data_IF_827428896165
#
_entry.id   IF_827428896165
#
_cell.length_a   1.000
_cell.length_b   1.000
_cell.length_c   1.000
_cell.angle_alpha   90.00
_cell.angle_beta   90.00
_cell.angle_gamma   90.00
#
_symmetry.space_group_name_H-M   'P 1'
#
loop_
_entity.id
_entity.type
_entity.pdbx_description
1 polymer ?
#
# COMPACT_ATOMS: atom_id res chain seq x y z
N UNK A 1 6.02 -14.00 28.71
CA UNK A 1 6.43 -15.34 28.34
C UNK A 1 5.95 -15.57 26.94
N UNK A 2 7.45 -15.81 26.02
CA UNK A 2 6.89 -16.49 24.53
C UNK A 2 6.71 -17.63 24.46
N UNK A 3 5.31 -18.20 24.30
CA UNK A 3 4.96 -19.60 24.23
C UNK A 3 5.41 -20.79 23.49
N UNK A 4 5.69 -21.50 23.64
CA UNK A 4 6.89 -22.54 23.04
C UNK A 4 6.24 -23.08 21.59
N UNK A 5 5.46 -22.44 21.36
CA UNK A 5 4.76 -22.41 19.88
C UNK A 5 4.51 -21.47 18.90
N UNK A 6 5.42 -20.32 19.61
CA UNK A 6 5.39 -19.31 18.83
C UNK A 6 6.59 -19.61 17.76
N UNK A 7 6.56 -19.07 16.61
CA UNK A 7 7.73 -19.33 15.70
C UNK A 7 8.74 -18.01 15.92
N UNK A 8 10.05 -18.64 16.25
CA UNK A 8 11.50 -17.62 16.19
C UNK A 8 11.50 -16.21 15.54
N UNK A 9 10.88 -16.12 14.32
CA UNK A 9 10.85 -15.38 13.50
C UNK A 9 9.88 -13.82 14.20
N UNK A 10 8.95 -14.50 14.80
CA UNK A 10 7.82 -13.30 15.77
C UNK A 10 8.74 -12.78 16.67
N UNK A 11 9.28 -13.20 17.29
CA UNK A 11 9.99 -12.53 18.36
C UNK A 11 11.14 -11.14 17.54
N UNK A 12 11.56 -11.30 16.82
CA UNK A 12 12.50 -10.03 15.71
C UNK A 12 11.05 -8.84 15.03
N UNK A 13 10.11 -9.60 15.03
CA UNK A 13 9.13 -8.75 14.52
C UNK A 13 9.16 -6.87 14.67
N UNK A 14 9.84 -6.83 15.91
CA UNK A 14 10.38 -5.24 16.29
C UNK A 14 11.70 -4.98 15.33
N UNK A 15 12.03 -5.88 14.87
CA UNK A 15 13.33 -5.59 14.27
C UNK A 15 13.02 -4.74 12.89
N UNK A 16 14.27 -3.87 12.15
CA UNK A 16 13.50 -3.33 11.00
C UNK A 16 13.90 -4.97 9.70
N UNK A 17 14.07 -4.53 8.47
CA UNK A 17 14.09 -5.26 7.58
C UNK A 17 15.25 -5.91 7.49
N UNK A 18 15.83 -7.03 7.42
CA UNK A 18 17.19 -7.79 7.69
C UNK A 18 17.48 -8.69 6.33
N UNK A 19 18.86 -8.57 5.73
CA UNK A 19 19.07 -9.56 4.78
C UNK A 19 19.37 -11.13 4.75
N UNK A 20 18.22 -12.10 4.81
CA UNK A 20 18.20 -13.17 4.53
C UNK A 20 18.69 -13.88 3.03
N UNK A 21 20.19 -14.58 3.53
CA UNK A 21 20.63 -15.00 1.91
C UNK A 21 20.49 -13.74 0.68
N UNK A 22 19.83 -14.30 -0.04
CA UNK A 22 19.49 -13.31 -1.49
C UNK A 22 18.01 -12.80 -1.62
N UNK A 23 17.24 -12.27 -0.05
CA UNK A 23 16.40 -12.00 -0.05
C UNK A 23 16.11 -10.76 1.10
N UNK A 24 15.92 -9.85 0.84
CA UNK A 24 15.10 -8.91 2.24
C UNK A 24 14.02 -9.22 3.23
N UNK A 25 13.99 -9.62 4.24
CA UNK A 25 12.62 -9.63 4.87
C UNK A 25 12.45 -8.91 6.05
N UNK A 26 11.24 -8.87 6.30
CA UNK A 26 10.67 -7.94 7.20
C UNK A 26 9.43 -8.12 7.99
N UNK A 27 9.04 -8.01 8.74
CA UNK A 27 7.90 -8.52 9.57
C UNK A 27 7.11 -7.05 10.46
N UNK A 28 6.03 -7.25 10.12
CA UNK A 28 5.10 -6.45 10.90
C UNK A 28 4.12 -7.46 12.05
N UNK A 29 3.49 -6.71 12.61
CA UNK A 29 2.65 -6.81 13.85
C UNK A 29 1.52 -5.98 13.57
N UNK A 30 0.01 -6.74 13.84
CA UNK A 30 -1.01 -6.05 13.57
C UNK A 30 -2.10 -6.59 14.83
N UNK A 31 -2.84 -5.62 15.74
CA UNK A 31 -3.76 -6.03 16.63
C UNK A 31 -4.75 -6.40 16.45
N UNK A 32 -5.70 -7.45 16.77
CA UNK A 32 -6.79 -7.86 16.61
C UNK A 32 -7.39 -6.86 17.47
N UNK A 33 -8.62 -6.69 16.58
CA UNK A 33 -9.63 -5.33 17.44
C UNK A 33 -10.65 -5.90 17.03
N UNK A 34 -11.58 -6.30 17.78
CA UNK A 34 -13.12 -6.35 17.70
C UNK A 34 -13.49 -8.02 17.08
N UNK A 35 -12.11 -8.53 17.28
CA UNK A 35 -12.38 -10.02 16.57
C UNK A 35 -11.69 -10.28 14.78
N UNK A 36 -11.28 -8.80 14.72
CA UNK A 36 -11.08 -9.04 12.70
C UNK A 36 -9.16 -9.04 12.72
N UNK A 37 -9.44 -10.42 12.46
CA UNK A 37 -8.10 -10.73 12.38
C UNK A 37 -7.59 -10.21 10.73
N UNK A 38 -8.39 -10.28 9.91
CA UNK A 38 -8.26 -9.78 8.16
C UNK A 38 -7.67 -8.39 8.32
N UNK A 39 -8.12 -7.59 9.39
CA UNK A 39 -7.98 -6.44 9.10
C UNK A 39 -6.63 -6.04 10.17
N UNK A 40 -6.19 -6.83 11.14
CA UNK A 40 -5.37 -7.04 12.01
C UNK A 40 -3.75 -7.50 10.81
N UNK A 41 -4.42 -8.77 10.00
CA UNK A 41 -3.34 -8.60 8.98
C UNK A 41 -3.27 -7.70 7.96
N UNK A 42 -3.98 -6.97 7.29
CA UNK A 42 -3.73 -6.21 6.52
C UNK A 42 -2.63 -4.98 7.25
N UNK A 43 -3.16 -4.91 8.31
CA UNK A 43 -2.67 -3.63 9.53
C UNK A 43 -0.32 -3.86 9.79
N UNK A 44 -0.42 -5.37 9.58
CA UNK A 44 0.74 -6.32 9.86
C UNK A 44 1.35 -6.36 8.23
N UNK A 45 0.74 -6.41 7.54
CA UNK A 45 1.21 -6.40 6.04
C UNK A 45 1.59 -4.74 5.23
N UNK A 46 1.00 -3.78 5.94
CA UNK A 46 1.36 -2.63 6.05
C UNK A 46 3.01 -2.56 6.90
N UNK A 47 2.90 -2.40 8.29
CA UNK A 47 4.02 -2.24 8.76
C UNK A 47 5.29 -3.08 8.42
N UNK A 48 4.81 -4.17 7.43
CA UNK A 48 6.10 -4.96 7.08
C UNK A 48 6.25 -4.35 5.77
N UNK A 49 5.59 -3.82 5.17
CA UNK A 49 6.02 -2.78 3.97
C UNK A 49 6.81 -1.74 4.14
N UNK A 50 6.55 -1.42 5.32
CA UNK A 50 7.09 0.07 5.51
C UNK A 50 8.31 -0.15 6.01
N UNK A 51 8.68 -1.14 6.63
CA UNK A 51 9.82 -1.77 6.74
C UNK A 51 10.85 -1.80 5.70
N UNK A 52 10.24 -2.84 4.89
CA UNK A 52 10.74 -3.04 3.63
C UNK A 52 11.60 -1.95 2.66
N UNK A 53 10.48 -1.13 2.81
CA UNK A 53 10.65 0.51 1.79
C UNK A 53 11.54 1.42 2.77
N UNK A 54 12.01 1.73 3.92
CA UNK A 54 12.39 2.07 4.41
C UNK A 54 13.95 1.46 4.57
N UNK A 55 14.03 -0.12 4.44
CA UNK A 55 14.96 -0.82 3.92
C UNK A 55 15.84 -0.58 2.81
N UNK A 56 14.85 -0.26 1.62
CA UNK A 56 15.35 0.38 0.33
C UNK A 56 15.87 1.87 0.16
N UNK A 57 14.81 2.92 0.92
CA UNK A 57 15.49 3.80 0.98
C UNK A 57 17.40 3.87 1.55
N UNK A 58 17.40 3.45 2.42
CA UNK A 58 18.68 3.99 3.76
C UNK A 58 19.50 2.95 2.69
N UNK A 59 18.85 1.57 1.71
CA UNK A 59 20.24 1.23 1.26
C UNK A 59 20.76 1.77 -0.20
N UNK A 60 19.86 2.65 -0.76
CA UNK A 60 19.87 3.29 -1.62
C UNK A 60 20.57 4.66 -1.54
N UNK A 61 19.80 5.76 -0.23
CA UNK A 61 20.46 6.85 -0.38
C UNK A 61 19.97 7.05 0.66
N UNK A 62 21.61 6.65 1.68
CA UNK A 62 21.55 6.86 3.08
C UNK A 62 22.02 7.71 3.68
N UNK A 63 22.25 8.98 2.79
CA UNK A 63 22.55 10.42 3.59
C UNK A 63 21.68 11.30 3.34
N UNK A 64 20.21 10.95 2.92
CA UNK A 64 19.13 12.14 2.24
C UNK A 64 18.24 12.14 3.77
N UNK A 65 17.92 13.47 3.97
CA UNK A 65 17.01 13.79 4.60
C UNK A 65 15.86 14.41 3.96
N UNK A 66 14.32 14.47 4.44
CA UNK A 66 13.14 14.33 3.59
C UNK A 66 11.93 13.86 3.57
N UNK A 67 10.96 13.84 3.39
CA UNK A 67 10.02 12.44 2.85
C UNK A 67 10.13 12.24 1.55
N UNK A 68 10.28 11.31 2.00
CA UNK A 68 10.26 10.18 0.35
C UNK A 68 9.15 9.06 0.00
N UNK A 69 8.87 9.02 -1.83
CA UNK A 69 7.88 7.98 -1.41
C UNK A 69 8.91 6.48 -2.52
N UNK A 70 8.67 5.70 -1.59
CA UNK A 70 9.36 4.37 -2.21
C UNK A 70 8.65 3.47 -2.74
N UNK A 71 8.42 3.32 -3.92
CA UNK A 71 8.04 1.85 -4.80
C UNK A 71 8.68 1.34 -4.56
N UNK A 72 8.14 -0.07 -3.95
CA UNK A 72 8.42 -1.58 -3.61
C UNK A 72 7.63 -2.45 -4.68
N UNK A 73 8.34 -3.52 -5.60
CA UNK A 73 7.95 -4.46 -6.17
C UNK A 73 7.60 -5.64 -5.98
N UNK A 74 6.88 -6.56 -6.09
CA UNK A 74 7.27 -8.01 -5.75
C UNK A 74 7.20 -8.54 -4.53
N UNK A 75 6.97 -7.93 -3.87
CA UNK A 75 6.95 -8.08 -2.31
C UNK A 75 5.82 -9.77 -2.16
N UNK A 76 6.41 -10.67 -1.26
CA UNK A 76 6.08 -11.72 -1.25
C UNK A 76 5.69 -12.34 0.32
N UNK A 77 4.42 -12.85 0.60
CA UNK A 77 3.87 -13.09 1.57
C UNK A 77 4.78 -14.63 1.78
N UNK A 78 5.45 -14.64 2.93
CA UNK A 78 6.04 -15.63 3.22
C UNK A 78 5.52 -16.46 4.17
N UNK A 79 4.89 -16.20 5.61
CA UNK A 79 4.45 -16.40 6.57
C UNK A 79 3.49 -15.32 7.51
N UNK A 80 2.14 -16.34 7.85
CA UNK A 80 1.57 -15.36 8.77
C UNK A 80 1.28 -16.51 9.83
N UNK A 81 1.73 -15.28 11.36
CA UNK A 81 1.22 -16.04 12.91
C UNK A 81 -0.05 -15.37 13.25
N UNK A 82 -0.92 -15.93 13.88
CA UNK A 82 -1.68 -15.22 14.60
C UNK A 82 -2.02 -16.06 16.07
N UNK A 83 -1.74 -15.09 16.84
CA UNK A 83 -1.31 -15.00 18.33
C UNK A 83 -2.39 -14.45 19.20
N UNK A 84 -2.53 -14.63 20.74
CA UNK A 84 -3.49 -14.15 21.55
C UNK A 84 -3.51 -12.80 21.12
N UNK A 85 -4.44 -12.22 20.47
CA UNK A 85 -4.41 -10.22 20.21
C UNK A 85 -4.05 -9.90 19.41
N UNK A 86 -2.87 -10.28 18.67
CA UNK A 86 -2.00 -10.08 17.55
C UNK A 86 -1.94 -10.91 16.56
N UNK A 87 -1.74 -10.55 15.33
CA UNK A 87 -1.26 -11.01 14.19
C UNK A 87 0.07 -10.58 13.28
N UNK A 88 0.44 -11.48 13.07
CA UNK A 88 2.08 -11.43 12.66
C UNK A 88 2.42 -11.66 11.12
N UNK A 89 3.06 -10.74 10.45
CA UNK A 89 2.92 -11.01 8.94
C UNK A 89 4.43 -10.61 8.74
N UNK A 90 4.99 -12.08 8.09
CA UNK A 90 6.30 -12.04 7.46
C UNK A 90 6.50 -11.99 5.57
N UNK A 91 6.73 -10.99 5.11
CA UNK A 91 7.12 -10.38 3.89
C UNK A 91 8.28 -10.63 3.85
N UNK A 92 8.61 -10.72 2.24
CA UNK A 92 10.15 -10.94 1.51
C UNK A 92 10.08 -9.99 0.29
N UNK A 93 10.87 -9.88 -0.31
CA UNK A 93 11.53 -8.95 -1.53
C UNK A 93 12.81 -9.30 -1.83
N UNK A 94 12.85 -9.52 -3.04
CA UNK A 94 14.13 -9.62 -3.99
C UNK A 94 15.31 -9.01 -3.65
N UNK A 95 17.05 -9.13 -3.22
CA UNK A 95 17.68 -7.88 -2.96
C UNK A 95 18.21 -7.33 -4.57
N UNK A 96 18.12 -7.80 -5.25
CA UNK A 96 18.37 -7.34 -6.67
C UNK A 96 17.48 -6.57 -7.12
N UNK A 97 16.21 -6.70 -6.86
CA UNK A 97 14.96 -6.07 -7.54
C UNK A 97 14.80 -4.92 -6.17
N UNK A 98 15.07 -5.27 -5.18
CA UNK A 98 15.73 -4.14 -3.98
C UNK A 98 15.88 -2.64 -4.37
N UNK A 99 16.90 -2.97 -5.29
CA UNK A 99 18.11 -2.36 -6.16
C UNK A 99 17.43 -1.59 -6.93
N UNK A 100 16.31 -1.92 -7.22
CA UNK A 100 15.23 -1.06 -8.75
C UNK A 100 14.28 -0.09 -8.05
N UNK A 101 14.20 -0.78 -6.64
CA UNK A 101 12.77 0.37 -6.05
C UNK A 101 13.09 1.64 -6.73
N UNK A 102 12.01 2.37 -6.83
CA UNK A 102 11.98 3.83 -7.08
C UNK A 102 11.57 4.56 -6.48
N UNK A 103 12.14 5.59 -6.39
CA UNK A 103 12.30 6.76 -4.85
C UNK A 103 12.00 7.93 -4.93
N UNK A 104 10.83 8.64 -4.67
CA UNK A 104 10.76 9.96 -5.42
C UNK A 104 11.01 11.05 -4.34
N UNK A 105 11.10 11.94 -4.39
CA UNK A 105 11.47 13.16 -3.00
C UNK A 105 9.79 13.87 -3.41
N UNK A 106 9.44 14.28 -2.10
CA UNK A 106 8.26 14.54 -1.93
C UNK A 106 8.54 16.27 -2.14
N UNK A 107 8.24 17.01 -2.79
CA UNK A 107 8.30 18.26 -2.41
C UNK A 107 7.90 18.53 -1.55
N UNK A 108 8.89 19.57 -0.47
CA UNK A 108 8.24 20.51 0.29
C UNK A 108 7.43 21.42 0.42
N UNK A 109 5.92 21.74 0.81
CA UNK A 109 5.23 22.54 0.61
C UNK A 109 5.75 24.10 0.62
N UNK A 110 5.69 25.14 -0.35
CA UNK A 110 5.98 26.05 -0.30
C UNK A 110 5.18 26.81 0.64
N UNK A 111 6.18 27.23 1.56
CA UNK A 111 5.47 28.02 2.78
C UNK A 111 4.80 29.01 2.43
N UNK A 112 3.58 29.54 3.73
CA UNK A 112 2.69 30.24 3.57
C UNK A 112 3.12 31.31 2.68
N UNK A 113 1.99 32.36 1.79
CA UNK A 113 2.66 33.60 0.92
C UNK A 113 1.72 34.27 2.02
N UNK A 114 1.68 34.34 3.29
CA UNK A 114 1.18 35.47 4.41
C UNK A 114 2.53 36.30 4.47
N UNK A 115 2.87 37.15 3.32
CA UNK A 115 3.26 38.47 3.51
C UNK A 115 2.55 39.39 3.33
N UNK A 116 1.59 40.08 3.69
CA UNK A 116 0.49 40.79 3.47
C UNK A 116 1.10 42.32 3.87
N UNK A 117 2.01 42.61 2.51
CA UNK A 117 2.46 43.57 2.56
C UNK A 117 1.76 45.16 2.11
N UNK A 118 1.50 45.89 2.83
CA UNK A 118 0.50 46.97 2.85
C UNK A 118 1.51 48.17 1.77
N UNK A 119 0.67 48.68 0.97
CA UNK A 119 0.99 50.05 0.81
C UNK A 119 0.62 50.11 -0.68
N UNK A 120 -0.40 50.88 -1.37
CA UNK A 120 -0.02 52.11 -2.11
C UNK A 120 -0.67 52.23 -4.06
N UNK A 121 -2.19 51.95 -4.07
CA UNK A 121 -2.55 52.26 -4.90
C UNK A 121 -1.84 53.23 -6.25
N UNK A 122 -1.78 53.27 -7.41
CA UNK A 122 -1.68 53.77 -8.35
C UNK A 122 -1.90 53.44 -10.05
N UNK A 123 -3.07 52.73 -10.56
CA UNK A 123 -3.27 52.46 -11.61
C UNK A 123 -2.95 53.62 -12.76
N UNK A 124 -2.85 53.17 -14.06
CA UNK A 124 -3.01 52.37 -15.10
C UNK A 124 -2.39 52.84 -16.63
N UNK A 125 -1.29 51.77 -16.91
CA UNK A 125 -1.55 51.47 -18.63
C UNK A 125 -1.72 49.90 -18.83
N UNK A 126 -2.82 49.76 -19.60
CA UNK A 126 -3.77 49.39 -20.94
C UNK A 126 -3.00 48.51 -21.74
N UNK A 127 -3.53 47.82 -21.79
CA UNK A 127 -3.85 47.31 -23.84
C UNK A 127 -4.65 45.35 -23.27
N UNK A 128 -6.09 46.01 -23.81
CA UNK A 128 -6.79 44.88 -24.53
C UNK A 128 -6.97 43.42 -23.54
N UNK A 129 -8.55 43.53 -23.27
CA UNK A 129 -9.42 42.51 -23.66
C UNK A 129 -9.80 41.97 -25.08
N UNK A 130 -9.85 40.43 -25.07
CA UNK A 130 -10.81 39.98 -26.18
C UNK A 130 -11.49 38.92 -25.41
N UNK A 131 -12.74 39.14 -25.37
CA UNK A 131 -13.64 38.59 -24.88
C UNK A 131 -14.21 37.54 -26.11
N UNK A 132 -14.35 36.31 -25.30
CA UNK A 132 -15.34 35.25 -26.01
C UNK A 132 -16.74 35.95 -26.02
N UNK A 133 -17.82 35.25 -26.31
CA UNK A 133 -18.24 33.87 -26.74
C UNK A 133 -19.28 33.24 -27.98
N UNK A 134 -19.75 32.07 -27.81
CA UNK A 134 -20.79 31.30 -27.85
C UNK A 134 -20.75 29.92 -28.19
N UNK A 135 -21.15 28.96 -27.54
CA UNK A 135 -23.21 28.88 -26.55
C UNK A 135 -23.89 27.77 -26.92
N UNK A 136 -23.90 27.16 -25.94
CA UNK A 136 -25.09 25.88 -25.52
C UNK A 136 -24.70 24.78 -25.71
N UNK A 137 -24.85 23.94 -25.03
CA UNK A 137 -25.99 22.78 -23.81
C UNK A 137 -26.71 21.98 -25.17
N UNK A 138 -26.18 20.45 -25.29
CA UNK A 138 -27.60 20.04 -25.09
C UNK A 138 -27.38 18.58 -24.29
N UNK A 139 -27.96 18.54 -22.73
CA UNK A 139 -28.19 17.44 -22.24
C UNK A 139 -28.91 16.13 -22.81
N UNK A 140 -28.55 14.87 -22.79
CA UNK A 140 -29.78 14.02 -23.10
C UNK A 140 -28.97 12.55 -22.42
N UNK A 141 -29.75 11.42 -21.72
CA UNK A 141 -29.34 10.35 -21.05
C UNK A 141 -29.97 9.16 -22.15
N UNK A 142 -29.75 7.89 -21.60
CA UNK A 142 -30.36 6.84 -22.12
C UNK A 142 -29.10 6.26 -23.26
N UNK A 143 -28.68 4.65 -22.88
CA UNK A 143 -29.68 3.82 -22.42
C UNK A 143 -28.92 2.58 -21.78
N UNK A 144 -29.13 1.36 -20.70
CA UNK A 144 -28.83 0.18 -20.79
C UNK A 144 -30.14 -0.47 -21.70
N UNK A 145 -29.24 -1.48 -21.57
CA UNK A 145 -30.20 -2.67 -21.33
C UNK A 145 -28.98 -4.39 -20.96
N UNK A 146 -29.34 -4.46 -20.08
CA UNK A 146 -30.28 -5.85 -19.35
C UNK A 146 -29.15 -6.87 -19.42
N UNK A 147 -29.00 -7.95 -18.80
CA UNK A 147 -29.37 -9.39 -18.78
C UNK A 147 -29.24 -10.50 -19.66
N UNK A 148 -28.22 -11.30 -19.29
CA UNK A 148 -28.96 -12.84 -19.65
C UNK A 148 -28.39 -13.87 -18.73
N UNK A 149 -29.35 -13.99 -18.12
CA UNK A 149 -29.00 -15.85 -17.27
C UNK A 149 -28.87 -16.19 -18.33
N UNK A 150 -28.44 -17.39 -17.66
CA UNK A 150 -28.58 -19.14 -18.71
C UNK A 150 -28.49 -20.07 -16.90
N UNK A 151 -29.50 -20.93 -16.96
CA UNK A 151 -29.39 -22.17 -15.78
C UNK A 151 -28.19 -22.61 -15.88
N UNK A 152 -27.45 -23.56 -15.80
CA UNK A 152 -27.27 -24.72 -15.74
C UNK A 152 -26.79 -25.79 -14.66
N UNK A 153 -28.20 -26.52 -14.56
CA UNK A 153 -28.17 -27.32 -13.10
C UNK A 153 -27.32 -28.51 -13.88
N UNK A 154 -25.80 -29.06 -12.93
CA UNK A 154 -25.52 -30.75 -12.86
C UNK A 154 -25.65 -31.13 -12.00
N UNK A 155 -26.08 -32.21 -11.69
CA UNK A 155 -26.00 -33.38 -10.09
C UNK A 155 -24.71 -34.26 -10.24
N UNK A 156 -24.62 -34.08 -8.84
CA UNK A 156 -24.26 -35.46 -7.96
C UNK A 156 -23.72 -36.67 -9.04
N UNK A 157 -22.39 -36.74 -8.91
CA UNK A 157 -22.00 -38.17 -8.30
C UNK A 157 -20.79 -38.12 -7.59
N UNK A 158 -20.88 -38.47 -6.28
CA UNK A 158 -20.00 -38.48 -4.98
C UNK A 158 -19.27 -40.00 -5.57
N UNK A 159 -18.86 -40.60 -6.10
CA UNK A 159 -18.09 -41.83 -6.56
C UNK A 159 -17.14 -42.21 -5.19
N UNK A 160 -17.60 -42.13 -4.43
CA UNK A 160 -16.53 -42.89 -3.18
C UNK A 160 -16.31 -44.10 -3.35
N UNK A 161 -15.47 -45.01 -3.49
CA UNK A 161 -15.42 -46.72 -3.53
C UNK A 161 -14.47 -46.57 -2.76
N UNK A 162 -14.66 -47.16 -1.28
CA UNK A 162 -13.80 -47.65 -0.69
C UNK A 162 -13.79 -48.76 -0.88
N UNK A 163 -12.14 -49.35 -1.30
CA UNK A 163 -11.71 -50.80 -1.30
C UNK A 163 -10.95 -50.85 0.16
N UNK A 164 -11.82 -51.33 1.39
CA UNK A 164 -11.69 -53.41 1.55
C UNK A 164 -10.61 -54.09 1.02
N UNK A 165 -10.07 -53.99 2.29
CA UNK A 165 -9.34 -55.27 3.45
C UNK A 165 -7.42 -54.97 3.28
#
# INVERSE_FOLDING_TARGET
MVDARTPKWVGHCDDGAQVHRDRVVACGAGDILDGDVDYAVNIASTRAKDKLADFSLKSQQPALSGKFHVEIRNTKLDARWVGQGQVYVLLSMDLEENKQAKITQEPEPAGDLDKQDKQGNLAPKGVEVSETPKNAEKIEQKDQPKQQKHAGEEKDDTGLKKGLE
#
